data_IF_106582264310
#
_entry.id   IF_106582264310
#
_cell.length_a   1.000
_cell.length_b   1.000
_cell.length_c   1.000
_cell.angle_alpha   90.00
_cell.angle_beta   90.00
_cell.angle_gamma   90.00
#
_symmetry.space_group_name_H-M   'P 1'
#
loop_
_entity.id
_entity.type
_entity.pdbx_description
1 polymer ?
#
# COMPACT_ATOMS: atom_id res chain seq x y z
N UNK A 1 -13.32 4.25 -5.69
CA UNK A 1 -12.30 3.50 -6.34
C UNK A 1 -11.14 3.78 -5.47
N UNK A 2 -10.18 4.68 -4.13
CA UNK A 2 -9.78 4.35 -2.83
C UNK A 2 -9.85 3.23 -2.51
N UNK A 3 -10.87 2.99 -1.89
CA UNK A 3 -11.41 1.60 -1.24
C UNK A 3 -10.97 0.13 -2.17
N UNK A 4 -11.35 0.25 -3.14
CA UNK A 4 -10.43 -0.96 -3.72
C UNK A 4 -8.98 -1.48 -3.83
N UNK A 5 -8.44 0.08 -4.36
CA UNK A 5 -6.99 0.16 -4.07
C UNK A 5 -6.66 -0.49 -2.92
N UNK A 6 -7.23 -0.05 -2.23
CA UNK A 6 -6.36 0.25 -0.06
C UNK A 6 -6.94 -1.40 -0.39
N UNK A 7 -7.52 -2.06 -0.52
CA UNK A 7 -8.15 -3.61 -0.44
C UNK A 7 -6.53 -4.31 -1.43
N UNK A 8 -6.34 -3.93 -2.57
CA UNK A 8 -5.46 -4.59 -3.24
C UNK A 8 -4.30 -4.64 -2.48
N UNK A 9 -4.14 -3.22 -2.12
CA UNK A 9 -2.64 -2.64 -1.40
C UNK A 9 -2.46 -4.07 0.31
N UNK A 10 -3.84 -4.22 0.55
CA UNK A 10 -4.08 -4.60 2.30
C UNK A 10 -3.90 -6.28 1.86
N UNK A 11 -4.29 -6.47 0.62
CA UNK A 11 -4.14 -7.86 0.12
C UNK A 11 -2.61 -8.21 -0.20
N UNK A 12 -1.79 -7.41 -0.83
CA UNK A 12 -0.16 -7.45 -1.20
C UNK A 12 0.42 -7.44 -0.21
N UNK A 13 -0.29 -6.69 1.07
CA UNK A 13 0.95 -6.30 2.40
C UNK A 13 0.74 -7.46 3.23
N UNK A 14 -0.89 -8.66 3.06
CA UNK A 14 -0.19 -9.46 3.72
C UNK A 14 0.57 -10.70 3.35
N UNK A 15 0.76 -10.44 2.14
CA UNK A 15 1.10 -12.03 1.07
C UNK A 15 2.23 -11.46 1.50
N UNK A 16 2.87 -10.35 1.41
CA UNK A 16 4.43 -9.84 1.10
C UNK A 16 5.45 -10.53 1.65
N UNK A 17 5.40 -11.20 2.75
CA UNK A 17 6.04 -11.63 3.96
C UNK A 17 6.49 -13.07 3.05
N UNK A 18 5.75 -13.79 1.76
CA UNK A 18 5.34 -15.12 1.27
C UNK A 18 6.18 -14.87 0.23
N UNK A 19 5.34 -13.91 -0.74
CA UNK A 19 5.69 -14.09 -1.99
C UNK A 19 5.79 -12.56 -2.84
N UNK A 20 5.90 -12.81 -3.84
CA UNK A 20 6.23 -11.74 -4.88
C UNK A 20 5.30 -10.63 -4.92
N UNK A 21 4.92 -9.73 -4.79
CA UNK A 21 3.48 -8.70 -4.73
C UNK A 21 4.24 -7.18 -5.34
N UNK A 22 4.88 -7.60 -6.36
CA UNK A 22 5.28 -6.33 -6.75
C UNK A 22 4.67 -6.64 -8.30
N UNK A 23 3.24 -6.75 -8.44
CA UNK A 23 2.29 -7.33 -9.45
C UNK A 23 1.99 -5.84 -10.22
N UNK A 24 1.31 -6.10 -11.60
CA UNK A 24 0.93 -4.88 -12.36
C UNK A 24 -0.48 -4.52 -11.57
N UNK A 25 -1.13 -5.34 -10.47
CA UNK A 25 -2.44 -4.53 -9.84
C UNK A 25 -1.66 -3.48 -8.74
N UNK A 26 -0.87 -4.28 -8.01
CA UNK A 26 -0.66 -3.27 -6.86
C UNK A 26 0.60 -2.39 -7.29
N UNK A 27 1.22 -2.28 -8.94
CA UNK A 27 1.32 -0.80 -9.27
C UNK A 27 0.48 0.06 -9.43
N UNK A 28 -1.04 -0.14 -10.16
CA UNK A 28 -1.90 0.01 -10.91
C UNK A 28 -2.64 0.66 -9.60
N UNK A 29 -2.94 -0.16 -8.37
CA UNK A 29 -3.75 0.63 -7.02
C UNK A 29 -2.84 1.64 -6.73
N UNK A 30 -1.33 1.92 -6.87
CA UNK A 30 -0.68 2.90 -6.42
C UNK A 30 -1.01 4.05 -7.05
N UNK A 31 -0.97 4.24 -8.65
CA UNK A 31 -1.47 5.25 -9.15
C UNK A 31 -2.28 5.96 -9.22
N UNK A 32 -3.44 5.01 -8.58
CA UNK A 32 -4.67 5.46 -8.05
C UNK A 32 -4.93 6.50 -7.33
N UNK A 33 -4.23 5.81 -5.93
CA UNK A 33 -4.11 6.58 -4.74
C UNK A 33 -3.07 8.09 -5.01
N UNK A 34 -1.82 7.80 -5.78
CA UNK A 34 -1.00 8.94 -6.18
C UNK A 34 -1.88 10.57 -5.70
N UNK A 35 -3.03 11.11 -6.51
CA UNK A 35 -3.97 12.14 -6.19
C UNK A 35 -3.97 12.44 -5.06
N UNK A 36 -4.11 11.81 -4.50
CA UNK A 36 -4.80 11.45 -2.76
C UNK A 36 -3.57 11.25 -1.67
N UNK A 37 -2.60 11.02 -2.35
CA UNK A 37 -1.85 11.25 -1.41
C UNK A 37 -0.71 12.46 -1.75
N UNK A 38 -0.53 12.91 -0.04
CA UNK A 38 0.34 14.39 -0.07
C UNK A 38 1.67 14.31 -0.60
N UNK A 39 2.01 13.07 0.00
CA UNK A 39 3.54 12.83 -0.24
C UNK A 39 3.80 11.06 -1.05
N UNK A 40 4.42 11.13 -2.20
CA UNK A 40 4.65 9.80 -2.37
C UNK A 40 5.73 9.07 -2.07
N UNK A 41 6.52 9.52 -1.22
CA UNK A 41 7.22 8.50 0.03
C UNK A 41 6.38 7.40 0.06
N UNK A 42 5.58 7.24 0.65
CA UNK A 42 5.19 6.13 1.10
C UNK A 42 4.61 5.49 0.18
N UNK A 43 4.45 5.51 -1.42
CA UNK A 43 3.87 4.77 -2.24
C UNK A 43 5.26 4.39 -3.02
N UNK A 44 5.92 4.72 -3.19
CA UNK A 44 7.43 4.52 -3.11
C UNK A 44 7.84 3.82 -2.78
N UNK A 45 7.98 3.80 -1.14
CA UNK A 45 7.96 2.80 -0.06
C UNK A 45 7.55 1.37 -0.48
N UNK A 46 6.30 1.69 -0.64
CA UNK A 46 4.91 0.15 -0.48
C UNK A 46 5.92 -0.46 -1.48
N UNK A 47 6.05 0.08 -3.21
CA UNK A 47 6.20 -0.16 -4.22
C UNK A 47 7.49 -0.90 -3.80
N UNK A 48 8.94 -0.36 -3.32
CA UNK A 48 10.13 -0.98 -3.18
C UNK A 48 10.03 -2.09 -2.71
N UNK A 49 9.27 -1.81 -1.54
CA UNK A 49 9.33 -3.15 -0.28
C UNK A 49 8.27 -4.65 -1.31
N UNK A 50 7.53 -4.09 -2.02
CA UNK A 50 6.94 -5.16 -2.91
C UNK A 50 7.54 -5.64 -3.88
N UNK A 51 9.14 -5.10 -4.76
CA UNK A 51 10.00 -5.72 -5.74
C UNK A 51 11.16 -6.32 -4.96
N UNK A 52 11.45 -6.06 -3.87
CA UNK A 52 12.65 -5.37 -2.95
C UNK A 52 13.01 -7.12 -3.25
N UNK A 53 14.36 -7.58 -3.41
CA UNK A 53 14.68 -8.99 -3.58
C UNK A 53 16.49 -9.15 -2.65
N UNK A 54 16.52 -10.00 -1.97
CA UNK A 54 16.21 -11.11 -1.58
C UNK A 54 14.96 -10.70 -0.39
N UNK A 55 13.47 -11.31 -0.11
CA UNK A 55 12.55 -11.01 0.73
C UNK A 55 13.30 -11.53 1.78
N UNK A 56 13.33 -10.73 3.09
CA UNK A 56 13.51 -10.30 4.21
C UNK A 56 12.16 -10.91 5.04
N UNK A 57 11.94 -10.87 6.20
CA UNK A 57 10.64 -11.35 7.30
C UNK A 57 10.40 -10.11 7.20
N UNK A 58 11.20 -8.93 7.52
CA UNK A 58 11.27 -7.89 8.16
C UNK A 58 10.70 -6.64 6.64
N UNK A 59 10.80 -6.91 5.94
CA UNK A 59 10.49 -6.19 4.89
C UNK A 59 9.54 -6.33 4.45
N UNK A 60 8.52 -6.28 5.23
CA UNK A 60 7.35 -6.09 4.46
C UNK A 60 6.56 -4.69 3.86
N UNK A 61 5.01 -4.82 3.19
CA UNK A 61 4.85 -3.68 2.88
C UNK A 61 3.61 -3.01 3.76
N UNK A 62 3.51 -3.82 5.12
CA UNK A 62 2.71 -3.08 5.70
C UNK A 62 2.70 -1.72 6.51
N UNK A 63 4.17 -1.75 7.08
CA UNK A 63 4.44 -0.31 7.52
C UNK A 63 3.90 1.24 6.52
N UNK A 64 4.84 0.74 5.57
CA UNK A 64 4.07 1.72 3.83
C UNK A 64 2.28 1.58 3.65
N UNK A 65 1.88 0.66 3.87
CA UNK A 65 0.39 0.09 3.39
C UNK A 65 -0.64 1.08 5.16
N UNK A 66 0.28 1.37 6.06
CA UNK A 66 -0.44 1.98 7.09
C UNK A 66 -0.36 3.40 6.80
N UNK A 67 0.50 4.07 6.13
CA UNK A 67 1.60 5.01 6.46
C UNK A 67 0.41 5.74 4.88
N UNK A 68 0.08 4.86 4.05
CA UNK A 68 -0.91 5.38 3.09
C UNK A 68 -2.38 5.73 3.73
N UNK A 69 -2.69 4.43 4.28
CA UNK A 69 -4.02 4.46 4.97
C UNK A 69 -4.29 5.91 5.84
N UNK A 70 -3.32 6.26 6.62
CA UNK A 70 -3.04 7.26 7.79
C UNK A 70 -3.47 8.93 7.09
N UNK A 71 -2.41 8.83 6.19
CA UNK A 71 -2.82 9.93 4.56
C UNK A 71 -3.95 10.30 4.39
N UNK A 72 -4.42 9.26 4.23
CA UNK A 72 -5.88 9.35 3.35
C UNK A 72 -7.05 9.76 4.34
N UNK A 73 -6.71 9.15 5.83
CA UNK A 73 -7.71 9.56 6.95
C UNK A 73 -7.71 11.08 7.03
N UNK A 74 -6.40 11.70 7.36
CA UNK A 74 -5.75 12.81 7.72
C UNK A 74 -6.26 13.99 6.69
N UNK A 75 -5.92 13.65 5.29
CA UNK A 75 -7.15 14.42 4.39
C UNK A 75 -8.19 14.12 4.43
N UNK A 76 -8.92 13.57 4.91
CA UNK A 76 -10.72 13.32 5.26
C UNK A 76 -11.13 12.56 4.34
N UNK A 77 -10.47 11.76 3.37
CA UNK A 77 -10.78 10.83 2.36
C UNK A 77 -11.63 9.25 2.90
N UNK A 78 -12.47 9.10 2.07
CA UNK A 78 -13.49 8.06 2.87
C UNK A 78 -12.69 6.64 2.74
N UNK A 79 -12.16 6.53 3.87
CA UNK A 79 -11.47 4.61 4.03
C UNK A 79 -12.69 4.30 5.04
N UNK A 80 -12.45 2.93 4.44
CA UNK A 80 -13.72 2.46 4.33
C UNK A 80 -13.37 1.44 6.11
N UNK A 81 -13.95 1.38 7.24
CA UNK A 81 -13.49 0.85 8.60
C UNK A 81 -12.70 -0.35 8.64
N UNK A 82 -13.05 -0.99 7.84
CA UNK A 82 -12.28 -2.47 7.45
C UNK A 82 -11.03 -2.59 7.43
N UNK A 83 -10.16 -1.16 6.95
CA UNK A 83 -9.23 -1.37 6.13
C UNK A 83 -8.69 0.00 7.52
N UNK A 84 -9.06 0.33 8.33
CA UNK A 84 -8.39 1.53 9.30
C UNK A 84 -7.41 0.29 9.79
N UNK A 85 -6.00 1.27 10.42
CA UNK A 85 -5.06 0.35 10.82
C UNK A 85 -5.19 -0.46 11.95
#
# INVERSE_FOLDING_TARGET
>A
MINLALQILQDAAHRSSSEGVGTVEVRLALHVLRPFTKDSASLIEFWTAATAQPRHPWTGCHLPYRLIVQQLIDRGEAVDKARQP
#
